data_IF_308702933630
#
_entry.id   IF_308702933630
#
_cell.length_a   1.000
_cell.length_b   1.000
_cell.length_c   1.000
_cell.angle_alpha   90.00
_cell.angle_beta   90.00
_cell.angle_gamma   90.00
#
_symmetry.space_group_name_H-M   'P 1'
#
loop_
_entity.id
_entity.type
_entity.pdbx_description
1 polymer ?
#
# COMPACT_ATOMS: atom_id res chain seq x y z
N UNK A 1 18.52 7.27 26.17
CA UNK A 1 16.81 6.88 26.24
C UNK A 1 16.17 5.66 25.19
N UNK A 2 15.76 4.87 25.58
CA UNK A 2 15.21 4.41 24.29
C UNK A 2 14.25 4.64 23.71
N UNK A 3 14.60 4.32 22.24
CA UNK A 3 14.00 5.26 21.04
C UNK A 3 12.72 4.76 21.67
N UNK A 4 11.34 5.40 21.18
CA UNK A 4 10.21 4.83 21.28
C UNK A 4 9.76 4.09 19.79
N UNK A 5 8.77 2.92 20.17
CA UNK A 5 8.37 2.02 19.10
C UNK A 5 8.06 2.90 17.86
N UNK A 6 8.02 1.94 16.99
CA UNK A 6 8.12 2.76 15.87
C UNK A 6 6.62 2.16 14.67
N UNK A 7 5.63 2.62 14.04
CA UNK A 7 4.58 1.72 13.72
C UNK A 7 5.24 1.37 12.37
N UNK A 8 5.33 0.12 12.03
CA UNK A 8 6.03 -0.75 10.73
C UNK A 8 4.54 -1.42 10.09
N UNK A 9 4.36 -1.87 8.70
CA UNK A 9 3.70 -2.24 8.10
C UNK A 9 4.26 -3.67 7.83
N UNK A 10 3.70 -4.73 8.06
CA UNK A 10 4.14 -6.23 7.66
C UNK A 10 3.54 -6.15 6.42
N UNK A 11 4.77 -6.86 5.29
CA UNK A 11 5.08 -7.08 4.15
C UNK A 11 5.23 -8.73 3.80
N UNK A 12 5.43 -9.59 4.92
CA UNK A 12 4.94 -10.77 4.02
C UNK A 12 4.86 -11.57 5.66
N UNK A 13 4.80 -12.53 6.55
CA UNK A 13 4.43 -13.41 7.77
C UNK A 13 4.55 -14.56 6.48
N UNK A 14 4.98 -15.73 7.89
CA UNK A 14 4.78 -17.13 7.58
C UNK A 14 4.46 -18.09 9.19
N UNK A 15 3.13 -18.39 9.15
CA UNK A 15 2.64 -18.64 10.84
C UNK A 15 3.72 -20.15 10.77
N UNK A 16 3.30 -21.09 10.00
CA UNK A 16 4.20 -22.08 10.37
C UNK A 16 5.84 -22.30 10.43
N UNK A 17 6.28 -20.98 9.94
CA UNK A 17 7.69 -21.06 10.08
C UNK A 17 8.15 -19.98 11.22
N UNK A 18 7.05 -19.24 11.60
CA UNK A 18 7.13 -17.98 12.59
C UNK A 18 7.87 -16.92 12.75
N UNK A 19 8.03 -16.43 11.18
CA UNK A 19 8.39 -15.39 10.94
C UNK A 19 7.07 -14.33 10.95
N UNK A 20 7.92 -13.00 10.30
CA UNK A 20 7.34 -11.66 10.00
C UNK A 20 7.97 -10.86 9.66
N UNK A 21 8.34 -10.32 7.87
CA UNK A 21 9.04 -9.59 7.57
C UNK A 21 8.31 -8.11 7.22
N UNK A 22 9.30 -7.53 7.79
CA UNK A 22 8.91 -6.01 7.35
C UNK A 22 10.04 -5.16 6.71
N UNK A 23 9.72 -4.17 5.41
CA UNK A 23 10.31 -3.24 4.78
C UNK A 23 10.18 -1.85 5.16
N UNK A 24 10.72 -0.83 5.66
CA UNK A 24 11.48 0.20 6.10
C UNK A 24 12.27 1.03 5.47
N UNK A 25 11.81 2.16 6.08
CA UNK A 25 13.18 3.27 5.55
C UNK A 25 13.77 3.77 6.80
N UNK A 26 15.03 4.02 6.55
CA UNK A 26 15.39 4.51 7.86
C UNK A 26 15.83 6.28 7.47
N UNK A 27 14.84 6.87 8.59
CA UNK A 27 14.71 8.13 8.90
C UNK A 27 14.49 8.78 9.84
N UNK A 28 15.26 8.72 11.08
CA UNK A 28 15.46 9.07 11.88
C UNK A 28 15.99 7.65 13.32
N UNK A 29 16.35 8.34 14.19
CA UNK A 29 17.06 7.76 15.49
C UNK A 29 16.18 6.57 15.55
N UNK A 30 15.76 6.12 15.84
CA UNK A 30 14.55 4.92 15.94
C UNK A 30 14.69 4.09 15.33
N UNK A 31 14.46 4.25 14.03
CA UNK A 31 14.68 3.29 12.59
C UNK A 31 16.03 3.11 12.31
N UNK A 32 16.89 3.99 12.75
CA UNK A 32 18.91 3.80 12.41
C UNK A 32 19.07 2.70 13.64
N UNK A 33 18.52 2.90 14.71
CA UNK A 33 18.51 1.74 16.51
C UNK A 33 18.33 0.56 15.19
N UNK A 34 17.23 0.13 14.96
CA UNK A 34 16.95 -0.47 14.36
C UNK A 34 17.41 -1.33 13.42
N UNK A 35 18.20 -0.78 12.25
CA UNK A 35 18.65 -0.93 10.95
C UNK A 35 20.22 -1.79 11.27
N UNK A 36 20.53 -1.40 12.85
CA UNK A 36 22.09 -1.65 13.82
C UNK A 36 21.98 -3.09 14.54
N UNK A 37 20.84 -3.50 14.40
CA UNK A 37 20.43 -5.09 14.73
C UNK A 37 20.97 -6.39 14.16
N UNK A 38 21.46 -7.02 15.00
CA UNK A 38 21.77 -8.44 14.51
C UNK A 38 21.03 -9.28 14.68
N UNK A 39 21.24 -10.83 13.52
CA UNK A 39 20.15 -11.71 14.16
C UNK A 39 21.00 -12.11 15.34
N UNK A 40 19.87 -12.58 16.12
CA UNK A 40 19.48 -13.23 17.66
C UNK A 40 19.57 -12.11 18.74
N UNK A 41 19.76 -11.45 18.15
CA UNK A 41 18.97 -9.84 18.83
C UNK A 41 17.68 -9.77 19.54
N UNK A 42 16.87 -10.12 20.54
CA UNK A 42 15.59 -10.04 20.70
C UNK A 42 14.93 -8.56 20.64
N UNK A 43 14.13 -8.29 19.81
CA UNK A 43 12.93 -7.08 19.60
C UNK A 43 11.52 -7.33 20.60
N UNK A 44 11.32 -6.09 21.42
CA UNK A 44 9.83 -5.46 21.62
C UNK A 44 8.99 -4.94 20.94
N UNK A 45 8.03 -6.52 20.36
CA UNK A 45 6.83 -5.58 19.58
C UNK A 45 5.31 -5.60 19.82
N UNK A 46 4.47 -4.62 19.84
CA UNK A 46 3.32 -4.22 20.30
C UNK A 46 2.41 -4.57 18.67
N UNK A 47 1.68 -6.15 18.60
CA UNK A 47 1.12 -6.11 17.08
C UNK A 47 0.21 -7.42 16.98
N UNK A 48 -0.58 -7.50 16.16
CA UNK A 48 -1.20 -6.75 15.14
C UNK A 48 -2.12 -5.46 15.38
N UNK A 49 -1.90 -4.37 15.57
CA UNK A 49 -3.14 -3.21 15.21
C UNK A 49 -3.35 -2.58 14.71
N UNK A 50 -4.80 -1.72 14.40
CA UNK A 50 -5.31 -1.43 13.65
C UNK A 50 -6.16 -2.28 13.20
N UNK A 51 -7.13 -1.65 12.00
CA UNK A 51 -7.94 -2.11 11.27
C UNK A 51 -7.18 -2.42 9.81
N UNK A 52 -7.80 -3.77 9.71
CA UNK A 52 -7.31 -4.35 7.85
C UNK A 52 -7.93 -3.45 7.03
N UNK A 53 -7.62 -3.82 5.51
CA UNK A 53 -8.68 -3.74 4.30
C UNK A 53 -9.56 -4.62 4.05
N UNK A 54 -10.80 -4.30 3.80
CA UNK A 54 -12.17 -5.31 3.47
C UNK A 54 -12.19 -5.45 2.37
N UNK A 55 -12.16 -7.00 1.78
CA UNK A 55 -12.16 -6.58 0.54
C UNK A 55 -13.83 -7.25 0.27
N UNK A 56 -13.88 -6.30 -0.98
CA UNK A 56 -15.10 -6.60 -1.74
C UNK A 56 -15.64 -7.90 -2.97
N UNK A 57 -16.15 -8.54 -2.18
CA UNK A 57 -16.09 -10.38 -3.01
C UNK A 57 -16.78 -9.69 -4.67
N UNK A 58 -17.76 -8.72 -4.32
CA UNK A 58 -18.30 -8.48 -5.47
C UNK A 58 -17.54 -7.75 -6.55
N UNK A 59 -16.34 -7.56 -6.28
CA UNK A 59 -15.74 -6.79 -7.20
C UNK A 59 -13.90 -7.18 -7.26
N UNK A 60 -13.81 -8.54 -8.00
CA UNK A 60 -12.45 -9.66 -7.68
C UNK A 60 -11.36 -8.49 -8.26
N UNK A 61 -11.59 -7.78 -8.77
CA UNK A 61 -10.85 -6.84 -9.83
C UNK A 61 -10.33 -5.89 -8.48
N UNK A 62 -8.82 -6.73 -8.15
CA UNK A 62 -8.45 -5.46 -7.03
C UNK A 62 -6.84 -4.70 -7.65
N UNK A 63 -7.18 -3.24 -7.64
CA UNK A 63 -5.58 -2.59 -7.67
C UNK A 63 -5.36 -1.54 -6.76
N UNK A 64 -4.05 -2.54 -6.47
CA UNK A 64 -3.49 -2.41 -5.27
C UNK A 64 -2.10 -1.46 -5.64
N UNK A 65 -2.38 0.07 -5.03
CA UNK A 65 -1.24 1.05 -5.24
C UNK A 65 -0.25 1.46 -4.02
N UNK A 66 1.10 0.89 -3.85
CA UNK A 66 1.88 1.14 -3.10
C UNK A 66 2.94 2.47 -3.39
N UNK A 67 2.83 3.49 -2.66
CA UNK A 67 4.24 4.34 -2.47
C UNK A 67 5.36 4.36 -1.70
N UNK A 68 6.34 4.45 -1.89
CA UNK A 68 7.54 4.10 -0.81
C UNK A 68 7.25 2.81 0.00
N UNK A 69 7.26 3.48 1.74
CA UNK A 69 7.54 3.04 2.60
C UNK A 69 5.29 1.77 2.49
N UNK A 70 4.61 2.46 2.09
CA UNK A 70 3.38 1.80 1.48
C UNK A 70 3.55 0.86 0.57
N UNK A 71 4.59 0.03 -0.10
CA UNK A 71 4.29 -0.52 -0.89
C UNK A 71 4.26 -2.37 0.35
N UNK A 72 4.90 -2.26 1.02
CA UNK A 72 4.93 -3.32 2.12
C UNK A 72 3.40 -4.03 2.52
N UNK A 73 2.68 -2.81 2.67
CA UNK A 73 1.02 -3.55 3.05
C UNK A 73 0.45 -4.21 1.51
N UNK A 74 0.93 -3.08 0.65
CA UNK A 74 0.10 -4.08 -0.82
C UNK A 74 1.01 -5.36 -1.48
N UNK A 75 1.73 -5.69 -0.53
CA UNK A 75 2.66 -6.58 -1.00
C UNK A 75 2.07 -7.69 -0.25
N UNK A 76 1.81 -7.49 1.32
CA UNK A 76 0.87 -7.96 2.21
C UNK A 76 -0.31 -8.50 1.71
N UNK A 77 -1.39 -7.95 1.25
CA UNK A 77 -2.39 -7.83 0.73
C UNK A 77 -2.41 -8.52 -0.75
N UNK A 78 -1.11 -8.46 -1.76
CA UNK A 78 -1.33 -9.19 -2.48
C UNK A 78 -1.10 -10.74 -2.60
N UNK A 79 -0.27 -10.92 -1.13
CA UNK A 79 0.01 -12.15 -0.78
C UNK A 79 -1.80 -13.23 -0.35
N UNK A 80 -2.38 -12.06 0.15
CA UNK A 80 -3.79 -13.09 0.67
C UNK A 80 -4.40 -12.93 -0.72
N UNK A 81 -4.42 -12.47 -1.60
CA UNK A 81 -5.76 -12.36 -2.47
C UNK A 81 -4.79 -13.44 -3.72
N UNK A 82 -3.78 -13.43 -3.87
CA UNK A 82 -2.90 -14.91 -5.03
C UNK A 82 -3.42 -16.10 -4.69
N UNK A 83 -3.58 -16.48 -3.18
CA UNK A 83 -4.26 -17.56 -2.85
C UNK A 83 -5.42 -18.01 -3.19
N UNK A 84 -5.66 -17.46 -3.32
CA UNK A 84 -7.51 -17.73 -4.08
C UNK A 84 -7.97 -17.38 -5.50
N UNK A 85 -7.88 -17.97 -6.64
CA UNK A 85 -8.01 -17.48 -7.89
C UNK A 85 -9.17 -16.75 -8.30
N UNK A 86 -10.12 -16.65 -7.45
CA UNK A 86 -11.57 -15.43 -7.60
C UNK A 86 -10.89 -14.38 -7.57
N UNK A 87 -9.40 -13.64 -6.86
CA UNK A 87 -9.36 -12.01 -6.96
C UNK A 87 -8.18 -12.29 -7.99
N UNK A 88 -8.04 -11.07 -9.10
CA UNK A 88 -7.88 -10.58 -10.42
C UNK A 88 -7.08 -9.29 -9.78
N UNK A 89 -5.35 -9.29 -8.91
CA UNK A 89 -4.81 -8.09 -8.41
C UNK A 89 -3.99 -7.94 -9.15
N UNK A 90 -4.17 -6.36 -9.54
CA UNK A 90 -3.23 -5.56 -10.36
C UNK A 90 -2.52 -4.82 -9.15
N UNK A 91 -0.68 -4.87 -9.38
CA UNK A 91 -0.19 -4.06 -8.34
C UNK A 91 0.87 -3.22 -8.74
N UNK A 92 0.64 -1.65 -8.39
CA UNK A 92 1.24 -0.52 -9.04
C UNK A 92 1.85 -0.13 -7.83
N UNK A 93 3.55 0.66 -8.20
CA UNK A 93 3.98 0.54 -7.28
C UNK A 93 4.96 1.98 -7.51
N UNK A 94 4.71 2.90 -6.76
CA UNK A 94 5.87 4.12 -7.05
C UNK A 94 6.76 4.61 -5.90
N UNK A 95 8.03 4.74 -6.45
CA UNK A 95 8.96 5.32 -5.80
C UNK A 95 9.74 6.54 -6.34
N UNK A 96 10.47 7.26 -5.19
CA UNK A 96 11.49 8.39 -5.69
C UNK A 96 12.67 8.30 -5.58
N UNK A 97 13.05 6.69 -4.79
CA UNK A 97 13.97 6.14 -4.49
C UNK A 97 14.27 5.28 -5.16
N UNK A 98 15.71 4.38 -5.42
CA UNK A 98 15.43 3.04 -5.62
C UNK A 98 14.72 2.19 -5.12
N UNK A 99 14.07 1.40 -5.78
CA UNK A 99 13.43 0.22 -5.34
C UNK A 99 14.46 -0.99 -4.34
N UNK A 100 13.54 -1.51 -3.31
CA UNK A 100 14.12 -2.05 -2.78
C UNK A 100 14.37 -3.35 -2.96
N UNK A 101 14.49 -3.60 -4.29
CA UNK A 101 14.11 -4.63 -5.29
C UNK A 101 15.00 -4.29 -6.40
N UNK A 102 15.48 -5.74 -7.21
CA UNK A 102 16.32 -5.37 -8.71
C UNK A 102 14.86 -6.15 -9.77
N UNK A 103 14.37 -4.53 -9.69
CA UNK A 103 12.88 -5.02 -10.94
C UNK A 103 13.33 -6.68 -12.14
N UNK A 104 12.45 -6.75 -12.65
CA UNK A 104 12.52 -7.67 -14.37
C UNK A 104 11.10 -7.23 -14.98
N UNK A 105 12.04 -7.54 -16.23
CA UNK A 105 10.44 -7.56 -16.75
C UNK A 105 9.70 -8.50 -17.08
N UNK A 106 8.29 -8.20 -16.63
CA UNK A 106 6.94 -8.60 -16.33
C UNK A 106 6.79 -9.68 -17.60
N UNK A 107 6.05 -11.19 -17.48
CA UNK A 107 5.92 -11.94 -18.27
C UNK A 107 4.23 -11.52 -18.54
N UNK A 108 3.66 -10.88 -17.29
CA UNK A 108 2.22 -10.41 -17.49
C UNK A 108 2.03 -9.06 -18.64
N UNK A 109 0.72 -9.54 -19.62
CA UNK A 109 0.59 -8.10 -20.25
C UNK A 109 -0.59 -7.63 -19.70
N UNK A 110 -0.44 -6.29 -19.24
CA UNK A 110 -1.62 -5.83 -18.88
C UNK A 110 -1.82 -4.66 -19.68
N UNK A 111 -3.76 -4.58 -19.78
CA UNK A 111 -4.09 -3.26 -20.85
C UNK A 111 -3.86 -1.97 -20.54
N UNK A 112 -3.60 -1.09 -21.59
CA UNK A 112 -3.33 0.01 -21.25
C UNK A 112 -1.66 0.46 -20.92
N UNK A 113 -1.17 -0.23 -20.80
CA UNK A 113 0.41 -0.21 -20.39
C UNK A 113 1.34 0.29 -21.40
N UNK A 114 1.95 1.37 -21.19
CA UNK A 114 2.80 1.46 -22.52
C UNK A 114 4.27 0.92 -22.81
N UNK A 115 4.17 0.30 -24.16
CA UNK A 115 5.23 -0.33 -24.38
C UNK A 115 6.58 -1.21 -23.59
N UNK A 116 7.14 0.82 -23.32
CA UNK A 116 8.14 -0.11 -22.43
C UNK A 116 7.97 0.04 -21.31
N UNK A 117 6.83 -0.11 -20.64
CA UNK A 117 6.77 -0.22 -19.20
C UNK A 117 6.15 -1.77 -18.89
N UNK A 118 7.54 -2.64 -18.89
CA UNK A 118 8.11 -3.40 -18.37
C UNK A 118 8.52 -4.13 -16.76
N UNK A 119 9.21 -3.28 -16.20
CA UNK A 119 9.53 -3.41 -14.84
C UNK A 119 8.35 -4.13 -14.37
N UNK A 120 8.60 -5.05 -13.39
CA UNK A 120 7.57 -5.41 -12.29
C UNK A 120 8.74 -6.59 -11.19
N UNK A 121 7.72 -6.20 -9.94
CA UNK A 121 8.49 -6.71 -8.59
C UNK A 121 8.59 -8.12 -8.83
N UNK A 122 9.89 -8.73 -8.69
CA UNK A 122 10.36 -10.59 -8.90
C UNK A 122 9.69 -10.78 -7.81
N UNK A 123 9.38 -10.57 -6.91
CA UNK A 123 8.65 -11.73 -6.01
C UNK A 123 6.90 -11.91 -6.24
N UNK A 124 6.35 -10.77 -6.83
CA UNK A 124 4.77 -10.65 -7.34
C UNK A 124 4.87 -11.72 -8.44
N UNK A 125 5.67 -11.69 -9.25
CA UNK A 125 6.13 -12.37 -10.75
C UNK A 125 5.95 -13.73 -9.90
N UNK A 126 6.52 -14.20 -8.94
CA UNK A 126 7.40 -15.46 -8.55
C UNK A 126 5.44 -16.03 -8.21
N UNK A 127 5.01 -14.85 -8.13
CA UNK A 127 2.98 -15.32 -7.34
C UNK A 127 2.29 -15.33 -8.53
N UNK A 128 2.76 -15.49 -9.76
CA UNK A 128 1.81 -15.20 -10.71
C UNK A 128 0.95 -13.89 -10.93
N UNK A 129 1.50 -12.35 -9.96
CA UNK A 129 0.64 -11.74 -10.23
C UNK A 129 1.42 -10.43 -10.86
N UNK A 130 0.58 -9.91 -11.73
CA UNK A 130 0.70 -8.47 -12.33
C UNK A 130 1.65 -7.70 -11.74
N UNK A 131 2.41 -6.70 -12.21
CA UNK A 131 2.94 -5.62 -10.97
C UNK A 131 3.45 -4.65 -12.33
N UNK A 132 3.52 -3.42 -12.24
CA UNK A 132 4.30 -2.08 -12.40
C UNK A 132 4.93 -1.06 -11.67
N UNK A 133 6.00 -0.67 -12.47
CA UNK A 133 6.68 0.12 -11.54
C UNK A 133 6.68 1.72 -11.96
N UNK A 134 6.23 3.01 -10.66
CA UNK A 134 6.44 4.21 -11.70
C UNK A 134 7.20 4.78 -10.86
N UNK A 135 7.79 5.72 -11.29
CA UNK A 135 8.90 6.56 -10.63
C UNK A 135 9.36 8.00 -11.42
N UNK A 136 9.50 9.25 -11.31
CA UNK A 136 10.13 10.44 -11.93
C UNK A 136 11.80 9.76 -12.18
N UNK A 137 12.84 9.25 -11.89
CA UNK A 137 13.75 8.94 -11.94
C UNK A 137 14.14 8.11 -13.11
N UNK A 138 13.64 7.90 -13.96
CA UNK A 138 13.73 7.45 -15.45
C UNK A 138 14.44 6.14 -15.30
N UNK A 139 13.95 5.64 -13.94
CA UNK A 139 13.91 4.14 -13.62
C UNK A 139 13.92 2.85 -15.04
N UNK A 140 15.12 1.96 -15.78
CA UNK A 140 14.74 1.51 -17.26
C UNK A 140 13.33 0.34 -16.88
N UNK A 141 12.24 0.41 -17.87
CA UNK A 141 11.23 -0.20 -18.02
C UNK A 141 10.34 0.36 -16.71
N UNK A 142 10.48 1.30 -16.07
CA UNK A 142 9.31 1.64 -15.15
C UNK A 142 8.75 3.15 -15.93
N UNK A 143 7.16 3.26 -15.50
CA UNK A 143 6.94 3.72 -16.07
C UNK A 143 7.37 5.93 -15.84
N UNK A 144 7.65 6.67 -16.54
CA UNK A 144 7.74 8.45 -15.87
C UNK A 144 6.82 8.87 -15.77
N UNK A 145 6.29 9.29 -14.28
CA UNK A 145 5.44 9.60 -14.15
C UNK A 145 5.18 8.90 -12.59
N UNK A 146 3.88 9.70 -12.31
CA UNK A 146 2.83 9.05 -10.99
C UNK A 146 2.17 8.21 -10.81
N UNK A 147 2.29 7.07 -10.16
CA UNK A 147 1.55 6.01 -10.04
C UNK A 147 0.19 6.36 -10.55
N UNK A 148 -0.50 6.89 -10.36
CA UNK A 148 -2.19 7.84 -10.47
C UNK A 148 -2.42 7.82 -11.79
N UNK A 149 -1.05 8.20 -12.35
CA UNK A 149 -1.38 8.15 -13.90
C UNK A 149 -1.61 6.87 -14.63
N UNK A 150 -0.29 6.34 -14.06
CA UNK A 150 0.07 4.49 -14.55
C UNK A 150 -1.42 3.96 -14.61
N UNK A 151 -2.20 3.99 -13.47
CA UNK A 151 -3.52 3.64 -12.92
C UNK A 151 -4.45 4.05 -14.05
N UNK A 152 -4.45 5.68 -14.41
CA UNK A 152 -5.28 5.94 -15.26
C UNK A 152 -5.15 4.78 -16.84
N UNK A 153 -3.92 4.90 -16.93
CA UNK A 153 -3.46 3.89 -18.09
C UNK A 153 -4.40 2.78 -18.24
N UNK A 154 -4.43 1.56 -16.96
CA UNK A 154 -5.02 0.63 -16.92
C UNK A 154 -6.52 0.48 -16.82
N UNK A 155 -7.51 1.17 -16.29
CA UNK A 155 -7.90 1.64 -15.81
C UNK A 155 -9.29 2.05 -16.82
N UNK A 156 -8.52 3.39 -18.03
CA UNK A 156 -9.10 3.54 -19.17
C UNK A 156 -9.15 2.05 -20.54
N UNK A 157 -7.84 1.55 -20.39
CA UNK A 157 -8.27 0.08 -20.89
C UNK A 157 -9.33 -0.90 -20.97
N UNK A 158 -10.11 -0.97 -19.39
CA UNK A 158 -11.00 -1.77 -19.56
C UNK A 158 -12.58 -1.16 -19.60
N UNK A 159 -13.12 -2.01 -20.11
CA UNK A 159 -14.51 -1.64 -20.64
C UNK A 159 -15.47 -1.56 -19.70
N UNK A 160 -16.25 -1.21 -19.42
CA UNK A 160 -17.44 -0.70 -18.30
C UNK A 160 -17.86 -1.74 -17.43
N UNK A 161 -17.97 -2.86 -17.98
CA UNK A 161 -18.14 -3.90 -16.98
C UNK A 161 -17.08 -4.11 -16.16
N UNK A 162 -15.95 -4.26 -16.97
CA UNK A 162 -14.64 -5.05 -15.94
C UNK A 162 -14.45 -3.61 -14.65
N UNK A 163 -14.50 -2.20 -15.26
CA UNK A 163 -14.34 -1.29 -14.18
C UNK A 163 -15.04 -1.36 -13.04
N UNK A 164 -16.42 -1.75 -13.32
CA UNK A 164 -17.93 -1.66 -11.69
C UNK A 164 -17.33 -3.25 -11.14
N UNK A 165 -16.34 -3.72 -11.31
CA UNK A 165 -15.64 -4.86 -10.96
C UNK A 165 -14.43 -5.15 -10.07
N UNK A 166 -14.06 -3.10 -10.25
CA UNK A 166 -12.43 -2.61 -9.62
C UNK A 166 -13.19 -2.41 -8.28
N UNK A 167 -12.27 -2.86 -7.27
CA UNK A 167 -11.91 -1.80 -6.41
C UNK A 167 -10.92 -1.74 -5.89
N UNK A 168 -10.30 -0.18 -5.23
CA UNK A 168 -8.77 0.44 -5.35
C UNK A 168 -8.45 0.51 -3.71
N UNK A 169 -6.97 0.05 -3.21
CA UNK A 169 -6.70 -0.24 -2.24
C UNK A 169 -5.09 1.05 -2.02
N UNK A 170 -5.38 1.67 -1.62
CA UNK A 170 -3.71 2.56 -1.40
C UNK A 170 -3.02 2.82 -0.03
N UNK A 171 -1.61 2.94 0.10
CA UNK A 171 -1.02 2.92 1.08
C UNK A 171 0.37 3.52 0.67
N UNK A 172 0.80 4.80 0.62
CA UNK A 172 1.89 5.53 0.66
C UNK A 172 1.32 7.10 0.72
N UNK A 173 2.78 8.32 0.82
CA UNK A 173 2.66 9.48 1.19
C UNK A 173 1.01 10.02 1.47
N UNK A 174 1.00 10.60 2.13
CA UNK A 174 -0.03 11.43 2.07
C UNK A 174 -0.91 12.23 0.72
N UNK A 175 0.08 13.01 0.37
CA UNK A 175 -0.13 13.35 -1.46
C UNK A 175 -0.62 12.60 -2.30
N UNK A 176 0.09 11.22 -2.00
CA UNK A 176 -0.08 10.51 -3.28
C UNK A 176 -1.51 9.58 -2.97
N UNK A 177 -2.10 9.50 -1.73
CA UNK A 177 -3.48 8.84 -1.29
C UNK A 177 -4.55 10.10 -1.55
N UNK A 178 -4.48 11.32 -1.48
CA UNK A 178 -5.30 12.18 -1.80
C UNK A 178 -5.29 12.18 -3.29
N UNK A 179 -4.15 11.87 -4.29
CA UNK A 179 -4.65 12.03 -5.57
C UNK A 179 -5.06 10.54 -5.66
N UNK A 180 -4.89 9.38 -5.47
CA UNK A 180 -5.53 8.37 -5.51
C UNK A 180 -6.72 8.24 -5.33
N UNK A 181 -7.62 9.07 -3.90
CA UNK A 181 -8.57 9.16 -3.84
C UNK A 181 -9.22 10.21 -4.48
N UNK A 182 -8.68 11.35 -5.82
CA UNK A 182 -9.15 11.84 -6.52
C UNK A 182 -9.48 11.11 -7.84
N UNK A 183 -8.22 10.09 -7.93
CA UNK A 183 -8.41 9.07 -9.04
C UNK A 183 -9.83 8.30 -8.89
N UNK A 184 -9.98 7.89 -7.58
CA UNK A 184 -11.15 6.90 -7.64
C UNK A 184 -12.84 7.32 -7.59
N UNK A 185 -12.67 8.76 -7.33
CA UNK A 185 -14.03 9.31 -7.59
C UNK A 185 -13.87 9.69 -8.97
N UNK A 186 -13.12 9.88 -9.97
CA UNK A 186 -13.02 9.97 -11.53
C UNK A 186 -14.09 9.05 -12.29
N UNK A 187 -13.11 8.03 -11.62
CA UNK A 187 -14.14 6.50 -12.34
C UNK A 187 -14.87 6.03 -10.99
N UNK A 188 -15.88 6.52 -10.47
CA UNK A 188 -16.56 6.37 -9.40
C UNK A 188 -16.17 4.57 -9.03
N UNK A 189 -15.08 4.49 -8.11
CA UNK A 189 -14.42 3.21 -7.56
C UNK A 189 -14.65 3.48 -5.85
N UNK A 190 -15.34 2.41 -5.49
CA UNK A 190 -14.85 1.92 -4.09
C UNK A 190 -13.11 1.86 -3.63
N UNK A 191 -12.50 2.78 -2.86
CA UNK A 191 -11.20 3.22 -2.80
C UNK A 191 -11.04 2.74 -0.97
N UNK A 192 -10.20 2.46 -0.40
CA UNK A 192 -9.77 2.24 1.07
C UNK A 192 -8.26 2.72 0.44
N UNK A 193 -8.11 3.38 1.79
CA UNK A 193 -6.70 4.19 2.03
C UNK A 193 -5.93 3.70 3.50
N UNK A 194 -4.92 3.11 3.51
CA UNK A 194 -4.37 3.31 4.76
C UNK A 194 -3.19 4.27 5.34
N UNK A 195 -3.59 4.91 5.98
CA UNK A 195 -3.16 6.39 6.10
C UNK A 195 -1.77 5.96 7.54
N UNK A 196 -0.82 6.99 7.47
CA UNK A 196 0.12 7.06 8.49
C UNK A 196 0.22 8.10 9.12
N UNK A 197 0.19 8.10 10.17
CA UNK A 197 0.53 8.75 11.54
C UNK A 197 1.26 8.38 12.84
N UNK A 198 2.06 9.99 13.20
CA UNK A 198 2.90 9.30 14.24
C UNK A 198 2.21 8.72 15.49
N UNK A 199 3.06 7.49 15.90
CA UNK A 199 2.07 6.52 17.05
C UNK A 199 3.24 6.48 18.77
N UNK A 200 2.74 7.20 19.40
CA UNK A 200 3.22 7.20 20.56
C UNK A 200 2.78 5.71 21.41
N UNK A 201 1.37 5.51 21.32
CA UNK A 201 1.03 4.70 22.36
C UNK A 201 0.69 3.44 21.42
N UNK A 202 0.28 2.93 20.33
CA UNK A 202 -0.35 2.08 19.28
C UNK A 202 -2.03 1.72 20.00
N UNK A 203 -2.19 1.81 20.99
CA UNK A 203 -3.15 1.46 21.93
C UNK A 203 -4.50 2.08 22.11
N UNK A 204 -5.03 3.98 21.46
CA UNK A 204 -5.25 4.59 21.49
C UNK A 204 -5.83 5.32 22.52
N UNK A 205 -5.14 5.74 23.14
CA UNK A 205 -4.72 6.03 24.66
C UNK A 205 -4.75 7.51 24.51
N UNK A 206 -3.46 7.74 23.67
CA UNK A 206 -2.61 8.85 23.57
C UNK A 206 -3.36 10.13 22.68
N UNK A 207 -4.17 9.80 21.89
CA UNK A 207 -4.72 10.56 20.68
C UNK A 207 -3.85 11.26 19.94
N UNK A 208 -2.37 10.78 19.93
CA UNK A 208 -1.45 11.35 18.67
C UNK A 208 -1.40 11.02 17.50
N UNK A 209 -2.34 9.93 17.29
CA UNK A 209 -2.48 9.70 15.75
C UNK A 209 -3.85 9.85 15.35
N UNK A 210 -4.08 10.93 15.69
CA UNK A 210 -5.81 11.21 15.34
C UNK A 210 -5.72 12.10 13.75
N UNK A 211 -6.56 11.71 12.82
CA UNK A 211 -6.76 12.11 11.51
C UNK A 211 -8.78 12.82 11.66
N UNK A 212 -8.46 13.60 10.93
CA UNK A 212 -9.96 14.05 10.78
C UNK A 212 -10.79 13.35 9.63
N UNK A 213 -11.72 12.24 9.49
CA UNK A 213 -12.76 11.24 8.85
C UNK A 213 -14.09 12.39 9.11
N UNK A 214 -14.80 12.18 7.91
CA UNK A 214 -16.22 12.42 7.68
C UNK A 214 -17.00 11.50 8.12
N UNK A 215 -17.80 11.38 8.91
CA UNK A 215 -18.95 10.08 9.20
C UNK A 215 -20.09 10.90 9.34
N UNK A 216 -20.93 9.73 9.27
CA UNK A 216 -22.75 10.04 9.06
C UNK A 216 -22.88 11.24 9.75
N UNK A 217 -22.57 11.64 10.94
CA UNK A 217 -23.14 12.42 12.42
C UNK A 217 -22.19 13.76 11.94
N UNK A 218 -21.29 14.22 10.58
CA UNK A 218 -20.41 14.65 10.87
C UNK A 218 -18.81 14.66 10.58
N UNK A 219 -17.39 15.22 10.79
CA UNK A 219 -16.28 15.46 11.08
C UNK A 219 -15.89 14.99 12.22
N UNK A 220 -15.28 14.06 12.35
CA UNK A 220 -14.76 12.97 13.83
C UNK A 220 -13.34 12.92 13.78
N UNK A 221 -12.75 13.12 14.61
CA UNK A 221 -11.32 13.05 14.98
C UNK A 221 -10.76 11.14 15.73
N UNK A 222 -10.72 10.39 14.24
CA UNK A 222 -10.62 9.15 14.02
C UNK A 222 -8.78 8.80 14.65
N UNK A 223 -8.45 8.28 14.93
CA UNK A 223 -6.72 7.30 15.96
C UNK A 223 -6.65 6.47 14.70
N UNK A 224 -5.36 6.54 14.23
CA UNK A 224 -5.10 5.70 13.41
C UNK A 224 -4.81 4.49 13.21
N UNK A 225 -4.14 4.40 15.04
CA UNK A 225 -3.47 3.07 15.60
C UNK A 225 -4.82 1.96 15.98
N UNK A 226 -6.27 2.57 16.29
CA UNK A 226 -7.44 1.95 16.36
C UNK A 226 -8.71 1.69 15.69
N UNK A 227 -8.83 3.21 15.04
CA UNK A 227 -10.01 2.90 14.26
C UNK A 227 -9.37 3.03 12.99
N UNK A 228 -8.55 3.20 12.77
CA UNK A 228 -7.44 2.98 11.25
C UNK A 228 -6.46 1.93 11.16
N UNK A 229 -5.52 1.80 10.71
CA UNK A 229 -4.91 2.99 9.73
C UNK A 229 -5.56 2.86 8.43
N UNK A 230 -6.90 1.56 8.10
CA UNK A 230 -7.65 1.54 7.15
C UNK A 230 -9.23 2.54 7.03
N UNK A 231 -9.07 3.60 5.77
CA UNK A 231 -10.38 4.05 5.72
C UNK A 231 -11.10 4.37 4.27
N UNK A 232 -12.27 4.74 4.21
CA UNK A 232 -12.80 4.81 3.03
C UNK A 232 -12.34 6.34 2.89
N UNK A 233 -11.82 6.26 1.45
CA UNK A 233 -11.23 7.49 0.46
C UNK A 233 -11.94 8.85 0.97
N UNK A 234 -13.29 8.28 0.31
CA UNK A 234 -14.11 9.04 0.25
C UNK A 234 -14.24 10.05 1.80
N UNK A 235 -14.12 9.50 2.77
CA UNK A 235 -14.20 9.97 4.27
C UNK A 235 -13.19 10.78 4.99
N UNK A 236 -12.24 10.42 4.13
CA UNK A 236 -11.09 11.58 4.66
C UNK A 236 -10.88 12.95 4.47
N UNK A 237 -10.13 13.37 5.32
CA UNK A 237 -10.10 15.41 4.65
C UNK A 237 -9.07 15.25 4.00
N UNK A 238 -9.28 15.56 3.21
CA UNK A 238 -7.68 15.64 2.20
C UNK A 238 -7.27 16.71 2.27
N UNK A 239 -7.33 17.90 3.30
CA UNK A 239 -6.80 19.55 3.53
C UNK A 239 -5.32 19.22 4.27
#
# INVERSE_FOLDING_TARGET
SLPMRRPLSIMRTDAGAGWVEFLYKVVGTGTEALSRRTPGETLSMLGPIGQPFVLDESRPRTLLLGGGVGIPPMVFLADTLHQNARWQPVVLMGSEVPFPFSARPSRFTLPGMPDAVIAAMPLLEDWGLASRLASLQGYPGCFEGYITDLARHWLDALDEGQRREVSVYACGPHPMLAAVAALARDYNLPCQVSLEEFMACAVGGCAGCTVEINTATGPAMKRVCVDGPVFDARAVNWR
#
